data_IF_988834037741
#
_entry.id   IF_988834037741
#
_cell.length_a   1.000
_cell.length_b   1.000
_cell.length_c   1.000
_cell.angle_alpha   90.00
_cell.angle_beta   90.00
_cell.angle_gamma   90.00
#
_symmetry.space_group_name_H-M   'P 1'
#
loop_
_entity.id
_entity.type
_entity.pdbx_description
1 polymer ?
#
# COMPACT_ATOMS: atom_id res chain seq x y z
N UNK A 1 9.55 -24.99 45.10
CA UNK A 1 8.89 -24.98 43.55
C UNK A 1 7.37 -25.09 43.88
N UNK A 2 6.87 -25.68 44.94
CA UNK A 2 5.23 -25.36 45.61
C UNK A 2 4.81 -24.12 45.84
N UNK A 3 5.70 -23.70 46.70
CA UNK A 3 5.62 -22.01 46.90
C UNK A 3 5.71 -21.17 45.74
N UNK A 4 6.06 -21.24 44.40
CA UNK A 4 6.19 -20.32 43.11
C UNK A 4 4.51 -20.75 42.76
N UNK A 5 4.32 -21.81 42.91
CA UNK A 5 3.31 -22.01 42.38
C UNK A 5 1.82 -21.35 42.84
N UNK A 6 1.90 -21.20 44.28
CA UNK A 6 0.61 -20.34 45.10
C UNK A 6 1.15 -18.94 44.79
N UNK A 7 1.49 -18.30 44.51
CA UNK A 7 1.93 -16.61 44.42
C UNK A 7 1.07 -16.58 43.24
N UNK A 8 1.45 -17.65 41.82
CA UNK A 8 0.76 -17.41 39.99
C UNK A 8 -0.73 -17.47 40.29
N UNK A 9 -0.90 -18.57 41.39
CA UNK A 9 -2.42 -18.61 41.41
C UNK A 9 -3.60 -17.51 42.03
N UNK A 10 -2.60 -16.99 43.11
CA UNK A 10 -3.15 -15.54 43.83
C UNK A 10 -2.71 -14.39 42.52
N UNK A 11 -2.53 -14.11 41.87
CA UNK A 11 -2.08 -13.31 41.37
C UNK A 11 -3.14 -13.69 39.85
N UNK A 12 -3.58 -14.94 39.71
CA UNK A 12 -4.36 -14.93 38.28
C UNK A 12 -5.84 -14.08 38.57
N UNK A 13 -6.11 -14.98 40.08
CA UNK A 13 -7.31 -14.92 40.63
C UNK A 13 -7.74 -13.26 40.66
N UNK A 14 -6.90 -12.24 41.18
CA UNK A 14 -7.36 -10.71 41.28
C UNK A 14 -7.41 -10.24 40.21
N UNK A 15 -7.03 -10.51 38.89
CA UNK A 15 -6.94 -10.51 37.36
C UNK A 15 -8.79 -10.64 36.61
N UNK A 16 -9.21 -11.66 37.63
CA UNK A 16 -10.46 -12.30 36.74
C UNK A 16 -10.69 -13.15 35.31
N UNK A 17 -9.04 -13.62 35.57
CA UNK A 17 -8.52 -14.41 34.73
C UNK A 17 -8.60 -15.76 34.89
N UNK A 18 -9.97 -16.29 34.06
CA UNK A 18 -10.01 -17.96 34.57
C UNK A 18 -9.60 -18.30 33.45
N UNK A 19 -8.70 -19.77 34.05
CA UNK A 19 -8.39 -21.13 33.35
C UNK A 19 -9.23 -21.35 31.65
N UNK A 20 -10.38 -20.61 31.72
CA UNK A 20 -11.12 -21.04 30.77
C UNK A 20 -10.90 -20.09 29.85
N UNK A 21 -10.37 -19.15 30.39
CA UNK A 21 -9.66 -17.91 28.80
C UNK A 21 -8.81 -18.33 28.57
N UNK A 22 -7.80 -19.06 29.14
CA UNK A 22 -6.77 -19.00 28.61
C UNK A 22 -6.90 -20.55 27.65
N UNK A 23 -7.63 -21.39 28.14
CA UNK A 23 -7.96 -22.19 27.03
C UNK A 23 -9.05 -22.20 25.73
N UNK A 24 -9.40 -21.12 26.14
CA UNK A 24 -10.48 -20.51 24.82
C UNK A 24 -9.41 -19.36 23.85
N UNK A 25 -9.06 -18.42 24.28
CA UNK A 25 -7.81 -17.72 23.86
C UNK A 25 -6.39 -18.47 22.86
N UNK A 26 -6.37 -20.11 23.52
CA UNK A 26 -5.51 -21.25 23.02
C UNK A 26 -6.48 -21.39 21.52
N UNK A 27 -8.04 -21.90 21.86
CA UNK A 27 -8.59 -21.95 20.20
C UNK A 27 -8.80 -21.64 19.37
N UNK A 28 -9.15 -20.27 20.23
CA UNK A 28 -9.41 -18.99 19.20
C UNK A 28 -8.17 -18.66 18.41
N UNK A 29 -6.96 -18.66 18.91
CA UNK A 29 -5.58 -18.40 18.35
C UNK A 29 -5.22 -19.32 17.29
N UNK A 30 -5.59 -20.67 17.57
CA UNK A 30 -5.09 -21.87 16.59
C UNK A 30 -6.27 -21.57 15.54
N UNK A 31 -7.52 -21.56 15.81
CA UNK A 31 -8.61 -21.40 14.74
C UNK A 31 -8.36 -20.41 13.44
N UNK A 32 -7.72 -19.00 14.06
CA UNK A 32 -7.54 -17.87 13.59
C UNK A 32 -6.42 -17.51 12.98
N UNK A 33 -5.40 -18.60 13.00
CA UNK A 33 -3.95 -18.15 12.87
C UNK A 33 -3.90 -18.49 11.53
N UNK A 34 -4.95 -19.96 10.60
CA UNK A 34 -4.80 -19.84 9.00
C UNK A 34 -5.18 -18.42 7.95
N UNK A 35 -5.93 -18.41 8.34
CA UNK A 35 -6.65 -16.95 8.01
C UNK A 35 -5.68 -15.63 8.26
N UNK A 36 -5.35 -15.36 8.92
CA UNK A 36 -4.08 -14.68 9.15
C UNK A 36 -3.02 -14.57 8.73
N UNK A 37 -2.47 -15.90 8.68
CA UNK A 37 -1.36 -15.94 7.83
C UNK A 37 -1.51 -15.84 6.26
N UNK A 38 -2.82 -16.44 5.72
CA UNK A 38 -3.02 -16.22 4.43
C UNK A 38 -3.28 -14.68 4.31
N UNK A 39 -3.81 -13.79 5.05
CA UNK A 39 -3.46 -12.68 5.35
C UNK A 39 -2.31 -11.69 4.91
N UNK A 40 -1.11 -12.12 5.89
CA UNK A 40 0.24 -12.21 5.80
C UNK A 40 0.45 -12.20 4.54
N UNK A 41 0.29 -13.53 3.89
CA UNK A 41 0.88 -14.02 3.02
C UNK A 41 0.67 -13.20 1.43
N UNK A 42 -0.57 -13.35 1.43
CA UNK A 42 -1.40 -11.91 0.21
C UNK A 42 -0.44 -10.62 0.05
N UNK A 43 -0.53 -10.13 1.31
CA UNK A 43 0.01 -9.19 2.19
C UNK A 43 1.83 -9.11 1.38
N UNK A 44 2.77 -9.75 1.50
CA UNK A 44 4.13 -10.28 1.27
C UNK A 44 4.00 -10.52 -0.17
N UNK A 45 3.50 -11.30 -0.70
CA UNK A 45 3.15 -11.90 -2.30
C UNK A 45 3.24 -10.70 -3.04
N UNK A 46 2.69 -9.14 -2.92
CA UNK A 46 2.72 -8.55 -3.93
C UNK A 46 3.73 -7.19 -3.53
N UNK A 47 3.96 -7.18 -1.90
CA UNK A 47 4.57 -6.19 -1.61
C UNK A 47 6.16 -6.30 -2.26
N UNK A 48 6.23 -4.76 -3.06
CA UNK A 48 8.00 -4.23 -3.68
C UNK A 48 9.00 -4.88 -3.23
N UNK A 49 9.23 -5.85 -2.36
CA UNK A 49 10.63 -5.86 -2.00
C UNK A 49 11.64 -7.12 -3.20
N UNK A 50 10.43 -6.99 -4.13
CA UNK A 50 11.12 -8.09 -5.22
C UNK A 50 12.00 -9.38 -4.29
N UNK A 51 12.19 -10.66 -5.56
CA UNK A 51 12.41 -11.88 -5.87
C UNK A 51 13.83 -11.73 -4.96
N UNK A 52 14.77 -10.28 -4.91
CA UNK A 52 16.22 -10.38 -5.15
C UNK A 52 16.42 -9.62 -3.24
N UNK A 53 15.39 -8.94 -2.97
CA UNK A 53 15.85 -8.75 -1.54
C UNK A 53 15.58 -9.39 -0.29
N UNK A 54 14.10 -10.14 -0.37
CA UNK A 54 13.32 -10.88 0.12
C UNK A 54 13.53 -12.44 -0.42
N UNK A 55 14.37 -13.24 0.13
CA UNK A 55 13.51 -14.79 -0.31
C UNK A 55 12.15 -14.95 0.03
N UNK A 56 11.50 -16.63 -0.93
CA UNK A 56 10.37 -16.76 -0.24
C UNK A 56 10.11 -16.96 0.83
N UNK A 57 10.87 -18.11 1.60
CA UNK A 57 11.38 -18.48 2.99
C UNK A 57 11.05 -17.23 3.77
N UNK A 58 12.18 -16.01 3.39
CA UNK A 58 11.47 -14.78 4.11
C UNK A 58 10.29 -14.51 4.43
N UNK A 59 9.50 -14.18 3.22
CA UNK A 59 8.55 -13.77 3.07
C UNK A 59 7.24 -14.89 3.80
N UNK A 60 7.02 -15.73 3.47
CA UNK A 60 6.63 -17.01 4.60
C UNK A 60 7.01 -17.12 5.80
N UNK A 61 7.86 -16.37 6.62
CA UNK A 61 8.30 -16.54 7.71
C UNK A 61 7.87 -15.01 8.18
N UNK A 62 7.94 -14.19 7.83
CA UNK A 62 7.49 -12.90 8.01
C UNK A 62 5.54 -13.00 8.20
N UNK A 63 5.16 -13.33 7.36
CA UNK A 63 3.39 -14.12 7.02
C UNK A 63 3.11 -14.59 7.91
N UNK A 64 3.62 -15.30 8.62
CA UNK A 64 3.85 -15.94 9.91
C UNK A 64 3.78 -15.53 11.16
N UNK A 65 4.83 -15.07 11.06
CA UNK A 65 4.99 -13.71 12.25
C UNK A 65 4.01 -12.72 12.65
N UNK A 66 3.49 -12.01 11.60
CA UNK A 66 2.28 -11.40 11.09
C UNK A 66 0.94 -11.94 11.38
N UNK A 67 1.22 -13.25 11.09
CA UNK A 67 -0.23 -13.91 11.12
C UNK A 67 -0.46 -14.36 12.27
N UNK A 68 0.55 -14.39 13.16
CA UNK A 68 0.48 -14.94 15.03
C UNK A 68 0.28 -13.67 15.17
N UNK A 69 0.97 -12.73 15.10
CA UNK A 69 0.39 -10.78 15.92
C UNK A 69 -1.25 -10.84 15.55
N UNK A 70 -1.34 -10.95 14.29
CA UNK A 70 -2.98 -10.60 13.95
C UNK A 70 -3.83 -11.47 14.70
N UNK A 71 -3.88 -12.96 14.42
CA UNK A 71 -4.69 -14.06 15.25
C UNK A 71 -4.53 -13.63 16.80
N UNK A 72 -3.78 -12.77 17.18
CA UNK A 72 -3.86 -12.82 18.87
C UNK A 72 -4.50 -11.42 18.89
N UNK A 73 -4.27 -10.72 18.63
CA UNK A 73 -5.46 -9.53 18.52
C UNK A 73 -6.50 -9.61 17.69
N UNK A 74 -6.88 -10.26 16.78
CA UNK A 74 -8.22 -9.98 16.48
C UNK A 74 -8.46 -11.34 16.21
N UNK A 75 -10.18 -12.07 16.46
CA UNK A 75 -10.73 -13.46 16.09
C UNK A 75 -10.70 -13.54 14.98
N UNK A 76 -9.73 -14.31 13.95
CA UNK A 76 -9.76 -14.70 12.63
C UNK A 76 -10.88 -15.93 12.72
N UNK A 77 -11.21 -16.16 13.40
CA UNK A 77 -12.32 -18.08 13.40
C UNK A 77 -13.49 -17.51 12.80
N UNK A 78 -13.36 -18.88 11.29
CA UNK A 78 -14.20 -18.96 10.82
C UNK A 78 -14.11 -17.85 9.28
N UNK A 79 -12.78 -17.44 8.79
CA UNK A 79 -12.80 -16.63 7.89
C UNK A 79 -12.55 -17.69 7.08
N UNK A 80 -12.50 -16.98 5.43
CA UNK A 80 -12.07 -18.34 4.23
C UNK A 80 -10.63 -17.84 3.94
N UNK A 81 -9.33 -18.95 3.85
CA UNK A 81 -8.04 -18.38 3.76
C UNK A 81 -7.79 -17.32 2.39
N UNK A 82 -8.76 -17.95 1.86
CA UNK A 82 -8.82 -17.39 0.14
C UNK A 82 -9.09 -15.78 0.20
N UNK A 83 -10.29 -15.44 0.69
CA UNK A 83 -10.71 -14.08 1.06
C UNK A 83 -9.71 -13.79 2.08
N UNK A 84 -8.69 -13.93 2.84
CA UNK A 84 -7.64 -13.04 3.81
C UNK A 84 -6.27 -13.09 2.85
N UNK A 85 -6.50 -14.20 1.89
CA UNK A 85 -4.96 -13.20 1.15
C UNK A 85 -5.49 -12.36 0.16
N UNK A 86 -6.98 -12.49 -0.36
CA UNK A 86 -7.22 -11.36 -1.17
C UNK A 86 -7.14 -10.21 -0.67
N UNK A 87 -7.61 -10.02 0.45
CA UNK A 87 -7.77 -8.40 1.60
C UNK A 87 -6.36 -8.71 1.54
N UNK A 88 -5.38 -9.08 1.96
CA UNK A 88 -3.54 -8.49 2.26
C UNK A 88 -3.35 -8.55 0.65
N UNK A 89 -3.43 -8.94 0.09
CA UNK A 89 -2.83 -8.97 -1.28
C UNK A 89 -3.46 -7.40 -1.88
N UNK A 90 -4.51 -6.81 -1.62
CA UNK A 90 -5.15 -5.61 -2.11
C UNK A 90 -4.78 -4.59 -1.28
N UNK A 91 -4.53 -4.85 0.42
CA UNK A 91 -4.29 -3.48 1.33
C UNK A 91 -2.46 -3.80 0.76
N UNK A 92 -1.86 -4.50 -0.24
CA UNK A 92 -0.37 -4.15 -0.72
C UNK A 92 -0.25 -3.43 -1.77
N UNK A 93 -1.48 -3.81 -2.58
CA UNK A 93 -1.46 -3.46 -4.06
C UNK A 93 -0.98 -1.51 -4.39
N UNK A 94 -1.40 -0.85 -3.65
CA UNK A 94 -0.59 0.65 -3.75
C UNK A 94 0.69 0.82 -3.51
N UNK A 95 0.97 0.29 -2.68
CA UNK A 95 2.41 0.64 -2.53
C UNK A 95 3.66 -0.46 -3.64
N UNK A 96 2.83 -1.74 -3.85
CA UNK A 96 3.59 -2.67 -5.27
C UNK A 96 3.17 -1.76 -6.63
N UNK A 97 1.96 -0.96 -6.57
CA UNK A 97 1.87 -0.26 -7.82
C UNK A 97 2.93 0.86 -8.53
N UNK A 98 3.04 1.78 -7.31
CA UNK A 98 3.29 2.72 -6.95
C UNK A 98 5.29 2.39 -7.22
N UNK A 99 5.83 1.29 -6.70
CA UNK A 99 7.48 1.16 -7.72
C UNK A 99 7.19 0.55 -8.94
N UNK A 100 5.88 0.02 -9.23
CA UNK A 100 6.31 -0.45 -10.43
C UNK A 100 6.02 0.60 -12.00
N UNK A 101 5.48 1.04 -10.77
CA UNK A 101 5.56 3.02 -12.06
C UNK A 101 6.73 3.40 -11.87
N UNK A 102 7.17 3.53 -10.37
CA UNK A 102 8.92 4.52 -10.28
C UNK A 102 9.87 3.42 -11.79
N UNK A 103 9.66 1.97 -11.50
CA UNK A 103 10.66 1.03 -12.59
C UNK A 103 9.89 1.88 -14.04
N UNK A 104 8.94 1.70 -14.35
CA UNK A 104 8.51 1.79 -15.73
C UNK A 104 9.07 3.26 -16.11
N UNK A 105 8.52 4.25 -15.47
CA UNK A 105 9.28 5.58 -15.87
C UNK A 105 11.13 5.49 -16.11
N UNK A 106 11.85 4.88 -15.16
CA UNK A 106 12.94 4.91 -15.27
C UNK A 106 13.76 3.63 -16.61
N UNK A 107 12.73 2.59 -16.78
CA UNK A 107 12.63 2.28 -18.31
C UNK A 107 12.45 3.07 -19.64
N UNK A 108 11.44 4.16 -19.51
CA UNK A 108 10.70 4.88 -20.00
C UNK A 108 12.12 6.11 -20.71
N UNK A 109 12.48 6.32 -19.52
CA UNK A 109 13.94 7.37 -19.47
C UNK A 109 14.89 6.40 -20.39
N UNK A 110 15.43 5.30 -19.86
CA UNK A 110 16.88 4.65 -20.29
C UNK A 110 16.01 4.52 -22.34
N UNK A 111 15.10 4.30 -22.87
CA UNK A 111 14.46 4.18 -24.29
C UNK A 111 14.41 5.27 -24.58
N UNK A 112 13.83 6.56 -24.05
CA UNK A 112 13.88 7.95 -24.92
C UNK A 112 15.51 8.38 -24.87
N UNK A 113 16.11 8.38 -24.48
CA UNK A 113 17.75 8.53 -24.08
C UNK A 113 18.46 7.57 -25.20
N UNK A 114 18.20 6.16 -26.02
CA UNK A 114 18.33 5.22 -26.66
C UNK A 114 19.19 3.94 -26.20
N UNK A 115 19.16 3.91 -24.54
CA UNK A 115 19.75 3.07 -24.18
C UNK A 115 19.84 1.55 -25.14
N UNK A 116 17.98 1.41 -24.81
CA UNK A 116 17.56 -0.23 -25.52
C UNK A 116 17.44 -0.34 -26.38
N UNK A 117 18.29 0.55 -27.47
CA UNK A 117 17.86 1.17 -29.18
C UNK A 117 18.02 -0.61 -29.50
N UNK A 118 19.10 -1.63 -28.88
CA UNK A 118 19.73 -2.89 -29.28
C UNK A 118 18.91 -2.97 -29.40
N UNK A 119 18.12 -3.64 -28.13
CA UNK A 119 17.17 -4.62 -28.24
C UNK A 119 15.81 -4.54 -29.08
N UNK A 120 15.79 -3.39 -29.97
CA UNK A 120 14.23 -3.07 -31.07
C UNK A 120 15.47 -3.79 -32.16
N UNK A 121 16.65 -3.79 -32.70
CA UNK A 121 17.15 -3.68 -33.86
C UNK A 121 17.66 -5.16 -33.79
N UNK A 122 18.30 -5.94 -32.49
CA UNK A 122 17.89 -7.62 -32.25
C UNK A 122 17.24 -8.04 -30.97
N UNK A 123 16.51 -8.50 -30.82
CA UNK A 123 15.60 -9.23 -29.94
C UNK A 123 16.20 -10.39 -29.51
N UNK A 124 17.15 -10.89 -30.09
CA UNK A 124 18.03 -12.60 -29.34
C UNK A 124 19.10 -11.32 -28.19
N UNK A 125 19.30 -9.64 -28.16
CA UNK A 125 19.99 -9.17 -27.52
C UNK A 125 19.49 -8.99 -26.35
N UNK A 126 19.48 -10.67 -25.49
CA UNK A 126 19.00 -10.11 -23.87
C UNK A 126 19.78 -8.66 -23.26
N UNK A 127 19.31 -7.68 -23.39
CA UNK A 127 19.61 -6.65 -22.84
C UNK A 127 19.25 -6.38 -21.66
N UNK A 128 20.25 -6.59 -20.66
CA UNK A 128 20.29 -6.73 -19.08
C UNK A 128 19.11 -5.57 -18.43
N UNK A 129 18.61 -6.25 -17.86
CA UNK A 129 17.38 -5.25 -17.33
C UNK A 129 17.86 -3.52 -17.10
N UNK A 130 17.28 -2.75 -17.49
CA UNK A 130 17.32 -1.41 -17.31
C UNK A 130 17.88 -0.76 -16.56
N UNK A 131 19.04 -0.17 -16.36
CA UNK A 131 19.62 -0.21 -15.19
C UNK A 131 19.14 1.33 -14.58
N UNK A 132 18.14 1.92 -15.14
CA UNK A 132 17.90 3.25 -14.93
C UNK A 132 16.07 2.64 -13.71
N UNK A 133 15.32 1.56 -14.66
CA UNK A 133 14.34 0.72 -14.27
C UNK A 133 14.87 0.61 -12.83
N UNK A 134 16.01 -0.27 -12.71
CA UNK A 134 16.04 -0.81 -11.70
C UNK A 134 16.55 0.20 -10.23
N UNK A 135 17.46 1.08 -10.81
CA UNK A 135 17.85 2.39 -9.83
C UNK A 135 16.22 3.28 -9.19
N UNK A 136 15.64 3.49 -10.02
CA UNK A 136 14.19 4.20 -9.89
C UNK A 136 13.50 3.36 -9.04
N UNK A 137 13.60 1.85 -9.45
CA UNK A 137 12.33 1.32 -8.20
C UNK A 137 13.12 0.87 -7.01
N UNK A 138 14.52 0.60 -6.60
CA UNK A 138 15.09 0.65 -5.46
C UNK A 138 14.63 2.23 -4.94
N UNK A 139 15.00 2.74 -5.25
CA UNK A 139 14.40 4.69 -4.92
C UNK A 139 13.13 4.66 -4.60
N UNK A 140 12.27 4.34 -5.51
CA UNK A 140 10.62 3.87 -5.06
C UNK A 140 10.44 3.02 -3.49
N UNK A 141 10.99 1.41 -3.68
CA UNK A 141 11.04 0.79 -2.73
C UNK A 141 11.65 1.67 -1.31
N UNK A 142 12.36 2.94 -1.58
CA UNK A 142 13.32 3.35 0.10
C UNK A 142 12.03 4.52 0.16
N UNK A 143 11.37 5.36 -0.55
CA UNK A 143 10.27 5.91 -0.53
C UNK A 143 9.23 5.48 0.27
N UNK A 144 8.83 3.91 -0.03
CA UNK A 144 7.91 3.21 0.18
C UNK A 144 8.18 3.58 2.01
N UNK A 145 9.45 2.68 1.94
CA UNK A 145 9.98 2.34 3.52
C UNK A 145 9.67 3.74 4.42
N UNK A 146 10.20 4.81 3.79
CA UNK A 146 10.69 5.90 4.47
C UNK A 146 9.25 6.75 4.79
N UNK A 147 7.92 6.63 4.19
CA UNK A 147 6.62 7.32 3.94
C UNK A 147 6.06 6.39 4.95
N UNK A 148 6.62 5.41 5.88
CA UNK A 148 5.64 4.52 6.76
C UNK A 148 4.23 3.92 6.52
N UNK A 149 4.46 3.97 4.77
CA UNK A 149 3.27 2.93 4.03
C UNK A 149 2.97 1.63 4.62
N UNK A 150 4.68 0.90 4.87
CA UNK A 150 4.12 -0.17 5.62
C UNK A 150 3.86 -0.91 6.51
N UNK A 151 3.48 0.42 8.10
CA UNK A 151 3.15 1.05 8.89
C UNK A 151 1.78 0.79 8.85
N UNK A 152 0.97 1.54 8.09
CA UNK A 152 -0.28 2.23 7.40
C UNK A 152 -0.66 0.70 7.28
N UNK A 153 0.08 0.19 5.95
CA UNK A 153 -0.44 -1.27 5.58
C UNK A 153 -0.81 -2.36 6.50
N UNK A 154 0.18 -2.75 7.38
CA UNK A 154 0.13 -3.25 8.40
C UNK A 154 -1.13 -3.14 9.42
N UNK A 155 -1.19 -1.52 9.59
CA UNK A 155 -2.32 -1.58 10.37
C UNK A 155 -3.34 -1.70 10.02
N UNK A 156 -3.86 -1.32 8.33
CA UNK A 156 -5.09 -1.98 7.46
C UNK A 156 -5.21 -3.09 8.09
N UNK A 157 -4.49 -3.89 7.49
CA UNK A 157 -4.42 -5.44 8.39
C UNK A 157 -5.04 -6.02 9.80
N UNK A 158 -4.70 -5.11 10.43
CA UNK A 158 -5.18 -5.07 12.13
C UNK A 158 -6.59 -4.71 11.87
N UNK A 159 -7.04 -3.63 11.36
CA UNK A 159 -8.58 -3.02 11.18
C UNK A 159 -9.33 -4.02 10.54
N UNK A 160 -8.82 -4.29 9.15
CA UNK A 160 -10.04 -5.09 8.19
C UNK A 160 -9.67 -6.65 8.58
N UNK A 161 -8.45 -7.10 9.54
CA UNK A 161 -8.95 -8.27 10.18
C UNK A 161 -9.90 -8.70 11.25
N UNK A 162 -10.92 -8.05 11.35
CA UNK A 162 -12.41 -7.87 11.63
C UNK A 162 -13.58 -8.21 10.96
N UNK A 163 -13.25 -7.57 9.67
CA UNK A 163 -13.89 -6.74 8.98
C UNK A 163 -14.11 -8.20 7.83
N UNK A 164 -13.38 -8.48 7.36
CA UNK A 164 -12.84 -9.64 5.89
C UNK A 164 -13.34 -11.33 6.16
N UNK A 165 -13.91 -10.86 8.02
CA UNK A 165 -13.97 -12.24 8.32
C UNK A 165 -15.63 -12.74 8.53
N UNK A 166 -16.38 -12.15 8.08
CA UNK A 166 -18.03 -12.67 7.57
C UNK A 166 -18.05 -12.97 6.87
N UNK A 167 -17.08 -13.63 5.85
CA UNK A 167 -17.56 -14.53 4.66
C UNK A 167 -18.04 -13.39 4.04
N UNK A 168 -18.76 -12.18 3.73
CA UNK A 168 -19.13 -11.66 2.61
C UNK A 168 -18.25 -11.67 1.85
N UNK A 169 -18.49 -11.62 0.50
CA UNK A 169 -17.92 -11.60 -1.05
C UNK A 169 -17.22 -9.98 -0.31
N UNK A 170 -15.91 -9.81 -0.72
CA UNK A 170 -15.22 -8.41 -1.02
C UNK A 170 -15.50 -8.34 -2.37
N UNK A 171 -16.39 -6.99 -2.24
CA UNK A 171 -16.74 -6.51 -3.59
C UNK A 171 -15.80 -4.98 -3.69
N UNK A 172 -15.23 -5.50 -4.60
CA UNK A 172 -14.17 -4.47 -4.86
C UNK A 172 -14.61 -3.11 -5.78
N UNK A 173 -14.54 -2.20 -4.77
CA UNK A 173 -15.28 -0.84 -5.47
C UNK A 173 -14.23 -0.61 -6.45
N UNK A 174 -15.18 0.19 -8.02
CA UNK A 174 -15.29 1.17 -9.48
C UNK A 174 -13.57 1.71 -8.57
N UNK A 175 -13.80 2.29 -7.92
CA UNK A 175 -12.76 3.42 -7.51
C UNK A 175 -11.34 2.60 -7.21
N UNK A 176 -11.17 1.93 -6.79
CA UNK A 176 -10.27 0.75 -6.93
C UNK A 176 -9.63 0.67 -7.76
N UNK A 177 -10.32 0.28 -9.22
CA UNK A 177 -10.14 0.14 -10.41
C UNK A 177 -9.99 1.31 -10.91
N UNK A 178 -10.30 2.40 -10.53
CA UNK A 178 -10.36 3.85 -11.09
C UNK A 178 -8.89 4.78 -10.66
N UNK A 179 -8.46 4.65 -9.32
CA UNK A 179 -7.46 4.62 -8.78
C UNK A 179 -6.21 3.58 -9.82
N UNK A 180 -5.70 2.72 -10.51
CA UNK A 180 -5.35 2.46 -11.10
C UNK A 180 -5.03 3.15 -12.61
N UNK A 181 -5.91 3.35 -12.63
CA UNK A 181 -6.30 3.87 -13.84
C UNK A 181 -5.48 5.29 -13.74
N UNK A 182 -5.42 5.77 -13.09
CA UNK A 182 -5.27 7.30 -12.42
C UNK A 182 -3.80 7.41 -12.07
N UNK A 183 -3.39 5.97 -12.03
CA UNK A 183 -1.75 5.74 -11.09
C UNK A 183 -1.27 5.45 -12.64
N UNK A 184 -2.02 5.07 -13.56
CA UNK A 184 -1.05 4.75 -15.44
C UNK A 184 -1.05 5.93 -16.05
N UNK A 185 -2.20 7.30 -15.90
CA UNK A 185 -2.21 8.77 -16.08
C UNK A 185 -1.03 8.88 -15.13
N UNK A 186 -0.73 9.24 -14.51
CA UNK A 186 0.38 9.40 -13.65
C UNK A 186 1.65 9.56 -13.89
N UNK A 187 2.24 8.10 -14.66
CA UNK A 187 3.35 7.50 -14.66
C UNK A 187 3.69 8.82 -16.26
N UNK A 188 2.34 8.62 -17.08
CA UNK A 188 2.48 9.70 -18.39
C UNK A 188 2.99 11.01 -17.95
N UNK A 189 1.99 11.62 -17.10
CA UNK A 189 1.94 13.10 -16.55
C UNK A 189 3.40 13.51 -16.01
N UNK A 190 4.10 12.26 -15.32
CA UNK A 190 5.47 12.88 -15.12
C UNK A 190 6.30 12.51 -15.90
N UNK A 191 6.33 11.89 -16.77
CA UNK A 191 7.39 10.85 -17.88
C UNK A 191 7.40 12.31 -18.91
N UNK A 192 6.19 12.96 -19.57
CA UNK A 192 5.81 13.76 -20.67
C UNK A 192 6.66 15.10 -20.79
N UNK A 193 7.31 16.01 -19.74
CA UNK A 193 8.05 16.81 -20.04
C UNK A 193 9.22 16.38 -20.08
N UNK A 194 9.81 15.46 -19.81
CA UNK A 194 10.74 14.65 -19.90
C UNK A 194 11.06 14.07 -21.80
N UNK A 195 10.05 13.67 -22.12
CA UNK A 195 9.70 13.27 -23.51
C UNK A 195 9.46 14.38 -24.36
N UNK A 196 8.54 15.54 -24.34
CA UNK A 196 9.27 17.19 -24.68
C UNK A 196 10.60 17.25 -25.25
N UNK A 197 11.07 17.64 -23.67
CA UNK A 197 12.60 17.74 -24.32
C UNK A 197 13.92 16.60 -25.29
N UNK A 198 13.37 15.49 -24.84
CA UNK A 198 14.17 14.76 -25.94
C UNK A 198 13.96 14.69 -27.11
N UNK A 199 12.59 15.09 -27.72
CA UNK A 199 11.82 15.34 -29.21
C UNK A 199 12.73 16.84 -29.13
N UNK A 200 12.64 17.96 -28.49
CA UNK A 200 13.12 18.48 -28.80
C UNK A 200 14.62 18.79 -29.17
N UNK A 201 15.30 18.06 -28.70
CA UNK A 201 16.76 17.32 -28.44
C UNK A 201 16.70 16.96 -30.15
N UNK A 202 16.00 15.81 -30.07
CA UNK A 202 16.27 15.30 -31.62
C UNK A 202 15.97 16.50 -33.14
N UNK A 203 14.81 17.14 -32.85
CA UNK A 203 14.70 18.18 -33.89
C UNK A 203 15.40 19.22 -33.89
N UNK A 204 16.49 19.43 -32.57
CA UNK A 204 17.51 20.39 -33.13
C UNK A 204 18.73 19.75 -33.56
N UNK A 205 18.88 18.60 -33.49
CA UNK A 205 20.01 17.98 -34.08
C UNK A 205 19.63 17.51 -35.34
N UNK A 206 18.95 17.15 -35.83
CA UNK A 206 18.36 17.44 -37.40
C UNK A 206 18.17 18.36 -37.95
N UNK A 207 18.06 19.47 -37.72
CA UNK A 207 18.52 20.84 -38.00
C UNK A 207 19.50 21.48 -38.29
N UNK A 208 20.42 20.99 -36.69
CA UNK A 208 21.82 21.41 -37.73
C UNK A 208 22.51 20.32 -37.82
N UNK A 209 22.09 18.93 -38.29
CA UNK A 209 22.65 17.96 -39.29
C UNK A 209 22.28 18.78 -40.41
N UNK A 210 21.24 19.12 -40.92
CA UNK A 210 21.19 19.98 -42.10
C UNK A 210 21.77 21.00 -43.10
N UNK A 211 21.78 21.58 -41.40
CA UNK A 211 22.82 23.32 -41.72
C UNK A 211 24.39 22.94 -41.40
N UNK A 212 24.86 21.75 -41.31
CA UNK A 212 26.17 21.33 -41.30
C UNK A 212 26.76 20.16 -41.46
N UNK A 213 26.86 19.51 -43.14
CA UNK A 213 26.29 18.21 -43.13
C UNK A 213 27.43 17.29 -42.92
N UNK A 214 29.07 17.73 -42.61
CA UNK A 214 29.94 16.92 -42.07
C UNK A 214 29.59 16.61 -40.47
N UNK A 215 28.45 17.27 -39.70
CA UNK A 215 28.82 16.59 -38.27
C UNK A 215 28.00 15.38 -38.39
N UNK A 216 27.78 14.34 -37.99
CA UNK A 216 27.27 13.09 -37.17
C UNK A 216 26.80 13.35 -35.80
N UNK A 217 25.76 14.02 -35.95
CA UNK A 217 24.61 14.08 -35.01
C UNK A 217 24.14 13.20 -34.12
N UNK A 218 23.92 12.00 -34.68
CA UNK A 218 23.18 10.67 -34.43
C UNK A 218 23.47 10.45 -33.22
N UNK A 219 25.01 9.86 -32.68
CA UNK A 219 25.79 9.31 -31.69
C UNK A 219 25.80 10.60 -30.68
N UNK A 220 25.50 11.97 -30.78
CA UNK A 220 25.78 12.86 -30.08
C UNK A 220 24.54 13.44 -29.68
N UNK A 221 23.31 12.97 -30.38
CA UNK A 221 21.86 13.29 -29.65
C UNK A 221 21.62 12.48 -28.10
N UNK A 222 22.28 11.15 -28.35
CA UNK A 222 22.07 10.42 -27.14
C UNK A 222 22.95 10.62 -25.80
N UNK A 223 24.11 11.38 -26.01
CA UNK A 223 24.75 12.21 -24.88
C UNK A 223 24.25 12.78 -24.39
N UNK A 224 23.93 13.92 -25.82
CA UNK A 224 23.06 14.96 -25.07
C UNK A 224 21.66 14.70 -24.43
N UNK A 225 20.74 13.63 -24.63
CA UNK A 225 19.35 13.22 -23.63
C UNK A 225 20.32 12.99 -22.62
N UNK A 226 20.78 12.21 -22.56
CA UNK A 226 21.52 11.34 -21.52
C UNK A 226 21.95 12.24 -20.20
N UNK A 227 22.56 14.00 -20.43
CA UNK A 227 22.90 14.91 -20.04
C UNK A 227 21.91 15.35 -19.61
N UNK A 228 20.54 16.04 -20.16
CA UNK A 228 19.61 16.44 -19.46
C UNK A 228 18.73 15.63 -18.98
N UNK A 229 18.47 14.47 -19.10
CA UNK A 229 17.84 13.51 -18.00
C UNK A 229 18.70 14.03 -16.65
N UNK A 230 20.00 13.54 -16.00
CA UNK A 230 21.06 13.40 -15.24
C UNK A 230 20.98 15.08 -14.91
N UNK A 231 20.74 15.92 -15.58
CA UNK A 231 20.18 17.71 -15.14
C UNK A 231 18.48 17.79 -14.43
N UNK A 232 17.80 17.09 -15.03
CA UNK A 232 16.68 17.27 -14.37
C UNK A 232 16.30 16.62 -12.86
N UNK A 233 16.90 15.16 -13.43
CA UNK A 233 16.95 14.36 -11.84
C UNK A 233 17.96 15.44 -10.73
N UNK A 234 18.76 15.54 -11.09
CA UNK A 234 19.87 16.44 -9.85
C UNK A 234 18.59 17.51 -9.26
N UNK A 235 18.24 18.74 -10.74
CA UNK A 235 17.60 19.73 -10.26
C UNK A 235 16.70 19.41 -9.24
N UNK A 236 15.67 18.47 -9.43
CA UNK A 236 14.70 17.70 -8.70
C UNK A 236 14.76 17.21 -7.57
N UNK A 237 16.42 16.79 -7.15
CA UNK A 237 17.15 16.15 -5.98
C UNK A 237 17.50 17.12 -5.52
N UNK A 238 17.91 18.21 -5.73
CA UNK A 238 18.29 19.54 -4.99
C UNK A 238 17.02 20.79 -4.46
N UNK A 239 15.87 20.53 -5.36
CA UNK A 239 15.02 21.45 -5.43
C UNK A 239 13.39 21.32 -4.09
N UNK A 240 13.72 19.93 -4.40
CA UNK A 240 12.08 19.16 -4.07
C UNK A 240 12.57 17.80 -2.55
N UNK A 241 13.64 17.36 -2.98
CA UNK A 241 13.71 16.41 -2.14
C UNK A 241 14.37 16.73 -1.50
N UNK A 242 15.30 17.09 -1.05
CA UNK A 242 16.57 17.61 0.30
C UNK A 242 15.98 18.10 1.23
N UNK A 243 14.74 19.32 0.95
CA UNK A 243 13.93 19.67 1.63
C UNK A 243 13.02 18.90 2.72
N UNK A 244 11.55 17.64 1.25
CA UNK A 244 10.87 16.57 1.62
C UNK A 244 11.39 15.84 2.64
N UNK A 245 12.68 15.48 2.48
CA UNK A 245 13.01 14.26 3.49
C UNK A 245 13.19 15.17 4.83
N UNK A 246 13.95 16.39 5.05
CA UNK A 246 14.08 17.07 6.06
C UNK A 246 12.39 17.24 6.72
N UNK A 247 11.34 16.99 6.21
CA UNK A 247 9.75 17.49 6.81
C UNK A 247 8.91 16.27 6.52
N UNK A 248 9.68 14.72 6.07
CA UNK A 248 8.59 13.87 5.96
C UNK A 248 8.49 12.72 7.34
N UNK A 249 8.52 13.95 8.93
CA UNK A 249 8.20 13.42 9.92
C UNK A 249 6.83 12.95 9.96
N UNK A 250 5.81 13.89 9.39
CA UNK A 250 4.39 13.72 9.58
C UNK A 250 3.64 14.18 8.28
N UNK A 251 3.90 12.92 6.61
CA UNK A 251 2.89 12.96 6.10
C UNK A 251 2.03 11.76 6.26
N UNK A 252 0.85 11.63 6.97
CA UNK A 252 -0.05 10.85 6.98
C UNK A 252 -0.96 10.25 5.51
N UNK A 253 -0.50 8.82 5.08
CA UNK A 253 -1.32 7.77 4.18
C UNK A 253 -3.12 8.35 4.37
N UNK A 254 -3.78 9.26 4.90
CA UNK A 254 -4.69 9.76 5.01
C UNK A 254 -5.47 9.31 3.97
N UNK A 255 -5.07 10.05 2.74
CA UNK A 255 -6.23 10.22 1.65
C UNK A 255 -6.49 9.03 1.54
N UNK A 256 -6.00 8.23 1.08
CA UNK A 256 -6.37 6.68 0.18
C UNK A 256 -6.99 5.74 0.87
N UNK A 257 -6.94 5.77 2.65
CA UNK A 257 -7.69 4.88 2.99
C UNK A 257 -8.83 5.69 3.51
N UNK A 258 -8.87 7.11 3.94
CA UNK A 258 -10.15 7.70 4.19
C UNK A 258 -11.35 7.51 3.13
N UNK A 259 -10.58 7.50 2.16
CA UNK A 259 -11.65 7.77 0.50
C UNK A 259 -12.24 6.25 0.31
N UNK A 260 -11.59 5.19 0.35
CA UNK A 260 -11.91 3.72 0.42
C UNK A 260 -13.40 3.31 1.23
N UNK A 261 -14.52 4.26 1.26
CA UNK A 261 -15.86 4.15 2.15
C UNK A 261 -15.23 3.06 3.16
N UNK A 262 -13.94 2.80 4.45
CA UNK A 262 -13.98 2.11 5.44
C UNK A 262 -14.35 3.52 6.39
N UNK A 263 -15.17 3.79 6.11
CA UNK A 263 -16.06 4.75 7.48
C UNK A 263 -16.57 3.86 8.22
N UNK A 264 -15.52 3.25 9.38
CA UNK A 264 -15.91 2.74 10.28
C UNK A 264 -16.82 3.49 11.01
N UNK A 265 -17.89 3.54 10.83
CA UNK A 265 -19.31 4.15 11.86
C UNK A 265 -18.31 3.50 12.98
N UNK A 266 -18.17 4.65 13.31
CA UNK A 266 -17.63 4.65 15.01
C UNK A 266 -19.34 4.23 16.03
N UNK A 267 -18.75 3.33 16.61
CA UNK A 267 -19.99 2.76 17.53
C UNK A 267 -19.75 3.87 18.57
N UNK A 268 -20.43 4.54 18.15
CA UNK A 268 -20.68 6.29 18.90
C UNK A 268 -21.19 5.41 20.13
N UNK A 269 -20.50 5.02 21.14
CA UNK A 269 -20.48 4.78 22.82
C UNK A 269 -21.26 5.56 23.52
N UNK A 270 -22.99 5.72 22.61
CA UNK A 270 -23.97 6.48 24.19
C UNK A 270 -23.94 5.51 25.28
N UNK A 271 -22.68 5.74 25.55
CA UNK A 271 -22.71 5.74 27.34
C UNK A 271 -22.78 7.23 27.43
N UNK A 272 -23.76 8.29 27.58
CA UNK A 272 -23.72 9.14 28.43
C UNK A 272 -25.39 9.47 28.73
N UNK A 273 -25.91 8.88 29.80
CA UNK A 273 -27.31 8.91 29.86
C UNK A 273 -27.35 8.49 31.33
N UNK A 274 -26.60 9.52 32.18
CA UNK A 274 -26.84 9.25 33.99
C UNK A 274 -28.16 9.78 34.25
N UNK A 275 -29.18 9.05 34.82
CA UNK A 275 -29.50 8.80 36.13
C UNK A 275 -29.93 10.54 36.47
N UNK A 276 -31.06 10.61 35.80
CA UNK A 276 -32.04 11.80 36.39
C UNK A 276 -33.20 11.62 36.52
N UNK A 277 -33.58 11.06 37.75
CA UNK A 277 -35.19 11.00 37.75
C UNK A 277 -36.67 12.30 37.62
N UNK A 278 -37.42 11.55 36.99
CA UNK A 278 -38.54 12.13 37.52
C UNK A 278 -39.76 11.35 37.61
N UNK A 279 -40.35 10.90 38.73
CA UNK A 279 -41.21 9.78 38.50
C UNK A 279 -43.00 10.55 38.52
N UNK A 280 -43.62 10.59 38.11
CA UNK A 280 -45.09 11.14 38.14
C UNK A 280 -45.15 12.37 37.38
N UNK A 281 -46.49 12.21 36.42
CA UNK A 281 -48.25 11.86 36.96
C UNK A 281 -48.77 11.98 35.53
N UNK A 282 -49.86 11.17 34.76
CA UNK A 282 -51.08 10.78 34.65
C UNK A 282 -51.40 11.35 33.33
N UNK A 283 -52.33 10.62 32.54
CA UNK A 283 -52.73 10.88 31.14
C UNK A 283 -53.45 11.63 30.48
N UNK A 284 -53.66 12.06 29.15
CA UNK A 284 -54.50 12.87 28.64
C UNK A 284 -54.53 12.39 27.04
N UNK A 285 -54.99 11.55 26.54
CA UNK A 285 -55.59 11.45 25.35
C UNK A 285 -56.53 12.44 24.15
N UNK A 286 -56.07 12.36 23.27
CA UNK A 286 -57.13 12.83 21.98
C UNK A 286 -56.20 12.62 20.80
N UNK A 287 -56.70 11.89 20.15
CA UNK A 287 -56.71 11.35 18.44
C UNK A 287 -56.66 12.20 17.73
N UNK A 288 -56.53 12.76 16.29
CA UNK A 288 -56.64 12.81 15.39
C UNK A 288 -56.51 12.15 13.96
N UNK A 289 -56.89 11.45 13.22
CA UNK A 289 -56.66 10.96 12.09
C UNK A 289 -56.48 11.61 10.70
N UNK A 290 -56.16 11.72 9.65
CA UNK A 290 -56.40 11.63 8.18
C UNK A 290 -55.58 12.06 6.84
N UNK A 291 -55.72 11.01 6.28
CA UNK A 291 -55.18 11.67 4.81
C UNK A 291 -53.99 11.61 4.27
N UNK A 292 -52.93 10.90 3.34
CA UNK A 292 -53.68 10.45 2.07
C UNK A 292 -53.38 11.79 1.00
N UNK A 293 -52.00 11.71 0.41
CA UNK A 293 -52.55 11.61 -1.28
C UNK A 293 -50.97 11.92 -2.09
N UNK A 294 -50.34 11.66 -2.81
CA UNK A 294 -50.11 11.74 -3.95
C UNK A 294 -49.12 12.83 -4.60
#
# INVERSE_FOLDING_TARGET
>A
MQRAFSIFRRSCWECGFTWKDTVVTQYATANGFLPAFFMGLGYFSIFPFGFSLVSILLRVFFSAILGFSIASSVSCAGSSPVWSFVYGFLVALPAALFVSIASSWGALADIGRGQTIASVYNPDFHSPSSQMADAIKRLGIALVLLSGAMVEGVGALYRGGGLALKGDPFVVSVEMMGAIGRYLSSLFDIYLPLGACFIVVEVGAAFLGKAIPKISLYGESFSIKSIVLYGILTAISFTDFLPAVKTVSYVPFKPLLSSYGFVVEGVDKKHNGADKGEKSSLPGASSLNVASQR
#
